data_IF_367213948888
#
_entry.id   IF_367213948888
#
_cell.length_a   1.000
_cell.length_b   1.000
_cell.length_c   1.000
_cell.angle_alpha   90.00
_cell.angle_beta   90.00
_cell.angle_gamma   90.00
#
_symmetry.space_group_name_H-M   'P 1'
#
loop_
_entity.id
_entity.type
_entity.pdbx_description
1 polymer ?
#
# COMPACT_ATOMS: atom_id res chain seq x y z
N UNK A 1 -58.09 -10.25 -20.76
CA UNK A 1 -56.85 -8.99 -20.18
C UNK A 1 -55.67 -10.21 -20.91
N UNK A 2 -55.65 -9.27 -22.13
CA UNK A 2 -54.23 -9.61 -22.92
C UNK A 2 -53.09 -10.04 -21.54
N UNK A 3 -52.47 -11.18 -22.35
CA UNK A 3 -50.94 -10.99 -21.34
C UNK A 3 -49.90 -10.67 -22.17
N UNK A 4 -49.78 -9.58 -21.36
CA UNK A 4 -48.49 -8.45 -21.86
C UNK A 4 -47.36 -9.17 -20.98
N UNK A 5 -46.78 -10.20 -21.64
CA UNK A 5 -45.20 -9.83 -21.39
C UNK A 5 -44.41 -9.29 -21.58
N UNK A 6 -43.78 -8.29 -20.43
CA UNK A 6 -42.51 -7.51 -21.12
C UNK A 6 -41.28 -7.88 -21.83
N UNK A 7 -40.90 -7.29 -22.26
CA UNK A 7 -39.66 -7.80 -23.48
C UNK A 7 -38.45 -8.08 -22.15
N UNK A 8 -37.86 -10.15 -22.53
CA UNK A 8 -36.78 -9.56 -22.08
C UNK A 8 -35.43 -9.07 -22.19
N UNK A 9 -35.24 -8.45 -21.30
CA UNK A 9 -33.98 -7.69 -21.31
C UNK A 9 -32.57 -8.26 -21.39
N UNK A 10 -31.91 -8.14 -22.58
CA UNK A 10 -30.88 -8.44 -22.70
C UNK A 10 -29.53 -7.61 -22.49
N UNK A 11 -28.92 -7.55 -21.57
CA UNK A 11 -27.78 -7.00 -21.14
C UNK A 11 -26.76 -6.47 -22.38
N UNK A 12 -26.70 -5.42 -22.80
CA UNK A 12 -25.78 -4.58 -23.87
C UNK A 12 -23.99 -4.76 -24.10
N UNK A 13 -23.71 -5.23 -25.15
CA UNK A 13 -22.25 -5.35 -24.84
C UNK A 13 -21.36 -4.50 -24.18
N UNK A 14 -21.72 -3.60 -23.71
CA UNK A 14 -21.22 -2.37 -22.86
C UNK A 14 -21.06 -2.89 -21.21
N UNK A 15 -22.76 -3.35 -21.09
CA UNK A 15 -23.07 -3.45 -19.65
C UNK A 15 -22.18 -5.19 -18.82
N UNK A 16 -22.10 -6.13 -20.43
CA UNK A 16 -21.44 -6.69 -20.28
C UNK A 16 -20.18 -7.25 -19.83
N UNK A 17 -19.50 -6.42 -21.09
CA UNK A 17 -17.96 -5.87 -20.15
C UNK A 17 -18.04 -5.39 -18.99
N UNK A 18 -18.31 -4.36 -18.79
CA UNK A 18 -18.52 -3.59 -17.08
C UNK A 18 -18.20 -4.43 -16.04
N UNK A 19 -19.79 -5.79 -16.32
CA UNK A 19 -19.88 -6.92 -15.48
C UNK A 19 -18.72 -7.36 -15.22
N UNK A 20 -17.85 -8.13 -16.83
CA UNK A 20 -16.83 -8.76 -16.72
C UNK A 20 -15.63 -7.88 -15.32
N UNK A 21 -15.80 -7.25 -16.07
CA UNK A 21 -14.74 -6.13 -15.11
C UNK A 21 -14.72 -5.74 -13.81
N UNK A 22 -15.57 -5.69 -13.43
CA UNK A 22 -16.05 -5.95 -11.90
C UNK A 22 -15.83 -7.30 -11.64
N UNK A 23 -16.19 -8.26 -11.79
CA UNK A 23 -15.86 -9.73 -11.59
C UNK A 23 -14.35 -9.64 -11.57
N UNK A 24 -13.41 -9.18 -12.05
CA UNK A 24 -12.41 -9.44 -12.40
C UNK A 24 -11.36 -8.84 -11.39
N UNK A 25 -12.29 -7.19 -11.29
CA UNK A 25 -11.49 -6.46 -10.19
C UNK A 25 -11.67 -7.60 -8.83
N UNK A 26 -13.12 -7.77 -8.58
CA UNK A 26 -13.27 -8.50 -7.49
C UNK A 26 -12.38 -9.49 -7.11
N UNK A 27 -12.26 -10.60 -8.28
CA UNK A 27 -11.64 -12.05 -7.93
C UNK A 27 -10.21 -11.38 -7.75
N UNK A 28 -9.34 -10.71 -8.39
CA UNK A 28 -8.01 -10.10 -8.22
C UNK A 28 -7.65 -9.17 -6.49
N UNK A 29 -9.33 -8.76 -6.23
CA UNK A 29 -8.84 -8.00 -4.58
C UNK A 29 -9.15 -9.14 -3.64
N UNK A 30 -9.88 -10.18 -3.60
CA UNK A 30 -10.03 -11.50 -2.97
C UNK A 30 -9.16 -12.23 -3.04
N UNK A 31 -7.59 -12.24 -3.48
CA UNK A 31 -6.61 -12.88 -4.09
C UNK A 31 -5.53 -12.13 -3.24
N UNK A 32 -5.38 -10.54 -3.61
CA UNK A 32 -4.83 -9.92 -3.10
C UNK A 32 -4.40 -9.69 -1.18
N UNK A 33 -5.64 -9.82 -1.35
CA UNK A 33 -5.94 -9.23 0.59
C UNK A 33 -5.24 -10.35 1.44
N UNK A 34 -5.41 -11.77 1.22
CA UNK A 34 -4.79 -12.12 2.19
C UNK A 34 -3.07 -12.15 1.95
N UNK A 35 -2.89 -12.26 1.30
CA UNK A 35 -0.91 -11.06 0.62
C UNK A 35 -0.86 -10.42 1.61
N UNK A 36 -1.55 -9.15 1.52
CA UNK A 36 -1.01 -8.19 2.36
C UNK A 36 -1.21 -8.60 3.84
N UNK A 37 -2.51 -8.86 3.98
CA UNK A 37 -2.47 -9.70 5.65
C UNK A 37 -1.50 -10.49 6.33
N UNK A 38 -0.84 -11.13 5.46
CA UNK A 38 0.18 -12.22 5.69
C UNK A 38 1.64 -11.09 5.89
N UNK A 39 1.53 -10.36 4.91
CA UNK A 39 2.41 -8.97 4.90
C UNK A 39 2.70 -7.96 6.44
N UNK A 40 1.20 -8.09 6.92
CA UNK A 40 1.07 -7.27 7.77
C UNK A 40 1.47 -7.65 9.22
N UNK A 41 1.15 -9.13 9.35
CA UNK A 41 1.29 -9.84 10.00
C UNK A 41 2.48 -10.23 10.64
N UNK A 42 3.60 -10.73 9.50
CA UNK A 42 5.27 -11.01 9.75
C UNK A 42 5.93 -9.38 9.71
N UNK A 43 5.71 -8.71 9.26
CA UNK A 43 6.26 -7.18 9.23
C UNK A 43 6.17 -6.54 10.90
N UNK A 44 4.86 -6.50 11.01
CA UNK A 44 4.38 -5.59 12.02
C UNK A 44 5.48 -6.23 13.26
N UNK A 45 5.77 -7.36 13.94
CA UNK A 45 6.23 -7.54 15.20
C UNK A 45 8.03 -7.08 15.02
N UNK A 46 8.49 -7.07 13.61
CA UNK A 46 9.95 -6.76 13.23
C UNK A 46 10.18 -5.53 13.83
N UNK A 47 8.95 -4.45 13.11
CA UNK A 47 9.17 -3.16 13.55
C UNK A 47 9.13 -2.73 14.65
N UNK A 48 8.27 -3.80 15.24
CA UNK A 48 7.57 -3.16 16.61
C UNK A 48 8.98 -3.71 17.71
N UNK A 49 9.91 -4.66 17.07
CA UNK A 49 11.31 -4.68 17.88
C UNK A 49 12.11 -3.75 17.58
N UNK A 50 12.38 -3.19 16.54
CA UNK A 50 12.94 -1.98 16.29
C UNK A 50 12.45 -0.68 17.33
N UNK A 51 11.36 -0.51 17.47
CA UNK A 51 10.69 0.72 18.19
C UNK A 51 11.24 0.05 19.35
N UNK A 52 11.08 -0.70 20.11
CA UNK A 52 11.56 -1.13 21.43
C UNK A 52 13.48 -1.02 21.54
N UNK A 53 14.14 -1.36 20.28
CA UNK A 53 15.19 -0.77 20.83
C UNK A 53 15.88 0.32 20.72
N UNK A 54 14.75 1.20 19.83
CA UNK A 54 14.79 2.87 19.48
C UNK A 54 14.32 3.51 21.12
N UNK A 55 13.24 3.00 21.83
CA UNK A 55 12.92 3.73 22.91
C UNK A 55 14.17 2.74 24.23
N UNK A 56 15.09 2.07 24.05
CA UNK A 56 15.83 1.46 24.89
C UNK A 56 17.23 2.70 24.99
N UNK A 57 17.76 2.78 23.35
CA UNK A 57 18.24 4.08 23.25
C UNK A 57 18.30 5.34 23.74
N UNK A 58 17.06 5.72 23.17
CA UNK A 58 16.33 7.19 23.81
C UNK A 58 16.63 7.16 25.37
N UNK A 59 16.54 6.13 26.35
CA UNK A 59 16.53 6.26 27.73
C UNK A 59 18.31 5.90 28.00
N UNK A 60 18.57 5.66 27.15
CA UNK A 60 20.17 4.92 27.83
C UNK A 60 20.79 6.73 26.99
N UNK A 61 20.57 7.36 26.29
CA UNK A 61 20.84 8.43 25.65
C UNK A 61 20.73 9.55 26.85
N UNK A 62 19.39 9.81 27.50
CA UNK A 62 19.30 10.45 28.93
C UNK A 62 19.79 10.03 29.79
N UNK A 63 20.62 8.27 30.17
CA UNK A 63 21.12 8.57 30.96
C UNK A 63 22.75 8.81 30.56
N UNK A 64 23.50 9.00 29.78
CA UNK A 64 24.87 9.59 28.90
C UNK A 64 25.24 8.04 28.15
N UNK A 65 24.49 6.84 28.13
CA UNK A 65 25.06 5.49 28.20
C UNK A 65 24.37 4.75 26.98
N UNK A 66 24.64 5.90 25.82
CA UNK A 66 24.12 5.12 24.79
C UNK A 66 25.36 4.98 23.70
N UNK A 67 24.78 3.63 23.18
CA UNK A 67 25.11 2.51 22.24
C UNK A 67 25.25 2.62 21.14
N UNK A 68 25.23 3.47 20.29
CA UNK A 68 24.93 3.59 18.87
C UNK A 68 25.17 2.27 18.26
N UNK A 69 26.09 1.53 18.09
CA UNK A 69 26.67 0.15 17.70
C UNK A 69 25.58 -0.75 18.25
N UNK A 70 25.42 -1.15 19.10
CA UNK A 70 24.38 -1.89 20.22
C UNK A 70 23.13 -1.86 19.05
N UNK A 71 22.91 -0.30 19.12
CA UNK A 71 21.26 -0.30 18.40
C UNK A 71 21.43 -0.37 17.50
N UNK A 72 22.38 0.11 16.35
CA UNK A 72 22.58 -0.83 15.00
C UNK A 72 22.24 -2.01 14.80
N UNK A 73 22.99 -2.29 15.67
CA UNK A 73 23.72 -4.08 15.56
C UNK A 73 21.93 -5.13 15.40
N UNK A 74 21.07 -4.52 16.54
CA UNK A 74 20.00 -4.89 16.89
C UNK A 74 18.58 -4.71 15.88
N UNK A 75 18.66 -3.62 15.19
CA UNK A 75 18.05 -2.92 14.81
C UNK A 75 17.71 -3.83 13.15
N UNK A 76 19.40 -3.42 12.59
CA UNK A 76 19.47 -4.10 11.23
C UNK A 76 18.69 -4.89 10.70
N UNK A 77 19.18 -6.06 11.42
CA UNK A 77 18.53 -7.65 10.56
C UNK A 77 17.01 -7.58 10.65
N UNK A 78 16.57 -6.82 11.55
CA UNK A 78 14.90 -6.75 11.58
C UNK A 78 14.50 -5.85 10.63
N UNK A 79 14.92 -4.78 10.16
CA UNK A 79 14.80 -3.84 8.97
C UNK A 79 15.11 -4.70 7.77
N UNK A 80 16.09 -5.14 7.53
CA UNK A 80 16.36 -5.89 6.21
C UNK A 80 15.23 -7.10 6.31
N UNK A 81 14.91 -7.77 7.10
CA UNK A 81 13.74 -8.97 6.83
C UNK A 81 12.61 -8.41 6.55
N UNK A 82 11.94 -7.30 7.45
CA UNK A 82 11.21 -6.39 7.12
C UNK A 82 10.76 -6.27 5.68
N UNK A 83 12.06 -5.72 5.08
CA UNK A 83 12.14 -5.26 3.93
C UNK A 83 12.13 -6.52 2.66
N UNK A 84 12.73 -7.37 3.51
CA UNK A 84 12.65 -8.69 2.62
C UNK A 84 11.01 -9.62 2.13
N UNK A 85 10.12 -9.47 3.59
CA UNK A 85 8.75 -9.73 3.20
C UNK A 85 7.95 -8.42 2.39
N UNK A 86 8.15 -7.38 2.79
CA UNK A 86 7.49 -6.40 1.26
C UNK A 86 7.96 -6.62 0.16
N UNK A 87 9.47 -6.92 0.00
CA UNK A 87 9.79 -7.57 -1.48
C UNK A 87 9.00 -8.84 -2.19
N UNK A 88 8.96 -9.88 -0.85
CA UNK A 88 8.42 -10.76 -1.18
C UNK A 88 6.77 -10.73 -1.91
N UNK A 89 5.96 -9.97 -0.81
CA UNK A 89 5.07 -9.36 -0.82
C UNK A 89 4.88 -8.67 -2.32
N UNK A 90 5.38 -7.75 -2.85
CA UNK A 90 4.96 -7.03 -4.27
C UNK A 90 5.20 -7.67 -5.08
N UNK A 91 6.37 -9.08 -5.01
CA UNK A 91 6.62 -9.89 -6.16
C UNK A 91 5.25 -11.03 -6.61
N UNK A 92 4.77 -11.40 -5.33
CA UNK A 92 3.63 -12.32 -5.15
C UNK A 92 2.10 -11.39 -5.85
N UNK A 93 2.09 -10.08 -5.27
CA UNK A 93 1.06 -9.30 -6.17
C UNK A 93 1.19 -8.87 -7.67
N UNK A 94 2.75 -8.73 -8.09
CA UNK A 94 2.83 -8.74 -9.53
C UNK A 94 2.74 -10.40 -10.41
N UNK A 95 2.80 -11.43 -9.16
CA UNK A 95 2.17 -12.54 -10.10
C UNK A 95 0.79 -12.58 -10.24
N UNK A 96 -0.15 -11.81 -9.54
CA UNK A 96 -1.30 -12.27 -9.85
C UNK A 96 -2.21 -11.34 -10.65
N UNK A 97 -1.24 -9.98 -11.28
CA UNK A 97 -1.76 -8.85 -12.50
C UNK A 97 0.04 -8.69 -13.11
N UNK A 98 0.21 -10.04 -13.94
CA UNK A 98 1.84 -10.01 -14.36
C UNK A 98 1.70 -9.17 -15.57
N UNK A 99 0.73 -8.49 -16.62
CA UNK A 99 0.67 -7.60 -17.57
C UNK A 99 0.04 -5.88 -16.89
N UNK A 100 0.07 -5.65 -16.01
CA UNK A 100 -0.46 -4.75 -15.32
C UNK A 100 -1.94 -4.32 -15.92
N UNK A 101 -2.97 -6.00 -16.40
CA UNK A 101 -4.20 -5.34 -17.41
C UNK A 101 -5.48 -4.92 -16.38
N UNK A 102 -5.35 -5.04 -15.00
CA UNK A 102 -6.90 -4.52 -14.51
C UNK A 102 -6.18 -3.13 -14.17
N UNK A 103 -5.12 -2.25 -13.59
CA UNK A 103 -4.58 -1.30 -13.92
C UNK A 103 -5.10 -0.51 -14.92
N UNK A 104 -4.60 -0.83 -16.11
CA UNK A 104 -4.39 -0.36 -17.43
C UNK A 104 -6.39 -0.29 -17.78
N UNK A 105 -7.15 -1.18 -17.60
CA UNK A 105 -8.14 -0.78 -17.70
C UNK A 105 -8.97 -0.15 -16.79
N UNK A 106 -8.48 -0.19 -15.24
CA UNK A 106 -9.09 1.29 -14.35
C UNK A 106 -9.29 2.30 -15.01
N UNK A 107 -8.18 2.44 -15.66
CA UNK A 107 -8.03 4.17 -15.75
C UNK A 107 -8.92 4.73 -16.99
N UNK A 108 -9.87 3.90 -17.23
CA UNK A 108 -10.86 4.29 -18.21
C UNK A 108 -12.95 4.36 -17.98
N UNK A 109 -12.79 3.80 -16.59
CA UNK A 109 -14.17 4.79 -16.24
C UNK A 109 -14.33 5.20 -15.02
N UNK A 110 -14.95 6.07 -14.76
CA UNK A 110 -14.98 6.70 -13.37
C UNK A 110 -15.85 6.10 -12.70
N UNK A 111 -16.16 5.89 -11.38
CA UNK A 111 -17.02 6.06 -10.20
C UNK A 111 -18.00 4.27 -10.57
N UNK A 112 -17.25 3.51 -10.87
CA UNK A 112 -17.76 1.93 -11.17
C UNK A 112 -18.21 1.50 -9.58
N UNK A 113 -18.94 0.61 -9.42
CA UNK A 113 -19.52 0.49 -8.15
C UNK A 113 -18.38 -0.42 -7.31
N UNK A 114 -17.65 -0.22 -5.90
CA UNK A 114 -17.10 -1.05 -5.26
C UNK A 114 -17.68 -2.41 -4.31
N UNK A 115 -16.73 -3.14 -4.97
CA UNK A 115 -17.18 -4.32 -4.21
C UNK A 115 -16.67 -4.45 -2.69
N UNK A 116 -16.93 -5.12 -2.16
CA UNK A 116 -16.99 -5.41 -0.50
C UNK A 116 -15.51 -5.98 -0.24
N UNK A 117 -14.66 -6.76 -1.11
CA UNK A 117 -13.44 -7.35 -1.38
C UNK A 117 -12.42 -6.25 -2.44
N UNK A 118 -12.74 -4.97 -2.68
CA UNK A 118 -11.61 -4.02 -2.98
C UNK A 118 -11.74 -2.65 -1.71
N UNK A 119 -12.94 -2.90 -1.04
CA UNK A 119 -13.01 -1.68 0.12
C UNK A 119 -12.04 -2.89 1.11
N UNK A 120 -12.08 -3.77 1.29
CA UNK A 120 -11.04 -4.84 2.25
C UNK A 120 -10.24 -4.47 1.92
N UNK A 121 -9.29 -4.95 0.84
CA UNK A 121 -8.08 -4.54 0.26
C UNK A 121 -8.00 -2.87 0.51
N UNK A 122 -8.46 -2.15 0.41
CA UNK A 122 -8.13 -1.05 0.19
C UNK A 122 -7.84 -0.71 2.22
N UNK A 123 -8.90 -1.20 2.25
CA UNK A 123 -8.59 -1.24 4.40
C UNK A 123 -7.27 -1.47 4.65
N UNK A 124 -6.72 -2.86 4.34
CA UNK A 124 -5.28 -3.46 4.53
C UNK A 124 -4.37 -2.87 3.94
N UNK A 125 -4.09 -1.75 2.74
CA UNK A 125 -3.16 -1.29 2.31
C UNK A 125 -2.91 -0.26 2.75
N UNK A 126 -4.01 0.29 3.34
CA UNK A 126 -4.00 1.61 3.98
C UNK A 126 -3.61 1.02 5.35
N UNK A 127 -3.84 0.09 6.26
CA UNK A 127 -2.71 -0.20 7.55
C UNK A 127 -1.47 -0.18 7.42
N UNK A 128 -1.23 -1.24 5.89
CA UNK A 128 -0.04 -1.59 6.05
C UNK A 128 1.08 0.15 5.32
N UNK A 129 0.57 0.87 4.83
CA UNK A 129 0.96 2.02 4.54
C UNK A 129 1.20 2.41 5.69
N UNK A 130 0.07 3.31 6.47
CA UNK A 130 0.24 3.99 7.93
C UNK A 130 1.11 3.05 8.31
N UNK A 131 0.91 2.31 8.80
CA UNK A 131 1.89 1.18 10.05
C UNK A 131 3.42 1.67 9.47
N UNK A 132 3.78 0.90 8.05
CA UNK A 132 4.94 1.36 7.54
C UNK A 132 5.58 2.41 8.05
N UNK A 133 4.85 3.34 7.04
CA UNK A 133 5.18 5.07 6.99
C UNK A 133 5.57 5.78 8.05
N UNK A 134 4.41 5.74 9.70
CA UNK A 134 4.97 6.16 10.40
C UNK A 134 5.92 5.88 11.39
N UNK A 135 6.26 4.13 11.10
CA UNK A 135 7.48 3.96 11.36
C UNK A 135 8.62 4.57 11.20
N UNK A 136 8.67 4.64 10.01
CA UNK A 136 10.09 5.30 8.82
C UNK A 136 9.97 6.49 9.35
N UNK A 137 8.55 7.26 9.41
CA UNK A 137 9.08 8.76 10.00
C UNK A 137 9.22 8.90 11.63
N UNK A 138 9.31 8.22 12.15
CA UNK A 138 9.19 8.35 14.06
C UNK A 138 10.78 7.88 13.88
N UNK A 139 11.37 6.59 12.76
CA UNK A 139 12.62 6.54 13.45
C UNK A 139 13.31 7.11 12.94
N UNK A 140 13.29 8.09 11.85
CA UNK A 140 14.05 9.22 11.46
C UNK A 140 14.09 10.12 12.20
N UNK A 141 13.01 10.28 12.92
CA UNK A 141 13.30 11.74 13.69
C UNK A 141 13.70 11.50 15.26
N UNK A 142 13.76 10.01 15.65
CA UNK A 142 15.14 9.81 16.61
C UNK A 142 16.25 9.33 16.24
N UNK A 143 16.41 9.25 14.95
CA UNK A 143 18.03 9.63 14.68
C UNK A 143 18.40 10.41 14.46
N UNK A 144 18.00 11.43 14.63
CA UNK A 144 18.56 12.99 14.03
C UNK A 144 19.47 13.10 15.08
N UNK A 145 19.46 13.01 16.20
CA UNK A 145 20.64 13.17 17.39
C UNK A 145 21.38 11.75 17.40
N UNK A 146 21.52 10.97 16.55
CA UNK A 146 22.41 9.59 16.79
C UNK A 146 23.20 9.76 15.33
N UNK A 147 24.02 10.63 15.55
CA UNK A 147 25.00 10.45 14.05
C UNK A 147 25.30 9.04 13.25
N UNK A 148 25.79 8.15 14.14
CA UNK A 148 26.83 6.82 13.78
C UNK A 148 25.17 6.28 13.04
N UNK A 149 24.16 5.95 13.74
CA UNK A 149 23.16 5.12 13.55
C UNK A 149 21.93 5.77 12.93
N UNK A 150 22.12 7.08 12.56
CA UNK A 150 21.35 7.98 11.57
C UNK A 150 22.00 7.36 10.18
N UNK A 151 23.71 7.27 10.14
CA UNK A 151 24.38 7.05 8.71
C UNK A 151 23.69 5.53 8.44
N UNK A 152 23.75 4.22 9.52
CA UNK A 152 23.88 2.99 8.88
C UNK A 152 22.57 2.51 9.08
N UNK A 153 21.19 3.53 9.65
CA UNK A 153 20.05 2.79 9.58
C UNK A 153 19.22 3.25 8.13
N UNK A 154 19.34 4.88 8.11
CA UNK A 154 18.92 5.40 7.22
C UNK A 154 18.74 4.92 5.64
N UNK A 155 19.85 4.57 5.29
CA UNK A 155 19.86 3.79 3.95
C UNK A 155 18.64 2.29 4.19
N UNK A 156 18.42 1.89 5.60
CA UNK A 156 17.82 0.55 5.95
C UNK A 156 16.20 0.99 5.61
N UNK A 157 15.68 2.53 6.14
CA UNK A 157 14.71 2.57 5.56
C UNK A 157 14.18 3.39 4.30
N UNK A 158 15.17 3.84 3.63
CA UNK A 158 15.09 3.90 2.21
C UNK A 158 14.70 2.31 1.48
N UNK A 159 15.50 1.88 2.05
CA UNK A 159 15.23 -0.02 1.31
C UNK A 159 13.98 -0.57 1.95
N UNK A 160 13.36 -0.15 3.17
CA UNK A 160 11.79 -0.57 3.56
C UNK A 160 10.86 0.37 2.80
N UNK A 161 11.02 1.71 2.67
CA UNK A 161 10.15 2.04 2.16
C UNK A 161 9.95 1.98 0.41
N UNK A 162 10.74 1.63 0.13
CA UNK A 162 10.94 1.34 -1.72
C UNK A 162 10.05 0.17 -2.48
N UNK A 163 9.40 -0.95 -1.63
CA UNK A 163 8.72 -1.70 -1.72
C UNK A 163 7.30 -1.60 -1.19
N UNK A 164 7.19 -0.56 -0.35
CA UNK A 164 6.00 -0.20 -0.13
C UNK A 164 5.24 0.75 -1.08
N UNK A 165 5.61 1.84 -1.71
CA UNK A 165 5.83 2.32 -2.44
C UNK A 165 5.26 1.62 -4.00
N UNK A 166 5.74 0.88 -4.33
CA UNK A 166 5.50 -0.55 -5.22
C UNK A 166 4.15 -1.39 -4.86
N UNK A 167 4.28 -1.86 -3.78
CA UNK A 167 3.24 -2.49 -3.56
C UNK A 167 1.71 -1.36 -3.79
N UNK A 168 1.91 -0.08 -3.01
CA UNK A 168 0.83 0.65 -3.10
C UNK A 168 0.27 1.20 -4.58
N UNK A 169 1.57 1.43 -5.02
CA UNK A 169 1.30 1.91 -6.62
C UNK A 169 0.87 0.39 -7.68
N UNK A 170 1.06 -0.59 -7.00
CA UNK A 170 0.18 -1.75 -8.09
C UNK A 170 -0.82 -2.14 -7.40
N UNK A 171 -1.46 -2.24 -6.25
CA UNK A 171 -2.85 -2.07 -5.72
C UNK A 171 -3.32 -1.18 -5.90
N UNK A 172 -3.04 0.10 -5.99
CA UNK A 172 -3.67 1.48 -5.77
C UNK A 172 -4.45 1.67 -7.32
N UNK A 173 -3.85 1.51 -7.89
CA UNK A 173 -3.96 1.26 -9.48
C UNK A 173 -5.19 0.34 -9.69
N UNK A 174 -5.42 -0.78 -9.07
CA UNK A 174 -6.62 -1.59 -9.56
C UNK A 174 -8.11 -0.35 -8.57
N UNK A 175 -7.79 -0.05 -7.26
CA UNK A 175 -8.69 0.31 -6.65
C UNK A 175 -9.62 1.47 -6.99
N UNK A 176 -9.71 1.75 -8.65
CA UNK A 176 -10.63 3.39 -9.26
C UNK A 176 -11.63 3.74 -8.61
N UNK A 177 -11.76 2.43 -7.84
CA UNK A 177 -13.16 2.90 -7.16
C UNK A 177 -13.35 3.68 -6.14
N UNK A 178 -12.38 3.20 -5.09
CA UNK A 178 -11.47 3.60 -4.10
C UNK A 178 -10.55 4.84 -4.04
N UNK A 179 -10.38 5.78 -5.03
CA UNK A 179 -9.45 6.94 -5.63
C UNK A 179 -9.53 7.96 -4.53
N UNK A 180 -10.17 8.02 -3.46
CA UNK A 180 -10.48 9.10 -2.19
C UNK A 180 -9.67 7.97 -1.10
N UNK A 181 -9.42 7.26 -0.83
CA UNK A 181 -8.35 6.19 -0.15
C UNK A 181 -7.34 6.63 -0.85
N UNK A 182 -7.05 5.67 -2.03
CA UNK A 182 -5.65 5.50 -2.47
C UNK A 182 -5.28 7.10 -2.72
N UNK A 183 -5.72 7.96 -3.00
CA UNK A 183 -5.42 9.62 -2.96
C UNK A 183 -5.11 9.70 -1.23
N UNK A 184 -5.57 9.31 -0.14
CA UNK A 184 -5.03 9.87 1.33
C UNK A 184 -3.50 9.24 1.51
N UNK A 185 -3.65 7.85 1.01
CA UNK A 185 -2.67 6.86 1.21
C UNK A 185 -1.31 7.82 -0.11
N UNK A 186 -1.02 7.94 -0.79
CA UNK A 186 -0.24 8.28 -2.19
C UNK A 186 0.03 9.85 -1.49
N UNK A 187 -0.76 10.60 -0.97
CA UNK A 187 -0.63 12.08 -0.02
C UNK A 187 0.23 11.91 0.67
N UNK A 188 -0.24 10.93 1.94
CA UNK A 188 0.55 10.96 3.03
C UNK A 188 2.05 9.87 3.07
N UNK A 189 2.30 9.90 1.89
CA UNK A 189 3.27 9.06 1.39
C UNK A 189 4.88 10.17 0.71
N UNK A 190 3.95 11.37 -0.11
CA UNK A 190 4.53 12.15 -0.31
C UNK A 190 4.97 12.06 -2.06
N UNK A 191 3.58 11.16 -2.29
CA UNK A 191 4.23 10.39 -3.70
C UNK A 191 2.86 11.73 -4.42
N UNK A 192 2.79 12.55 -4.32
CA UNK A 192 1.73 13.53 -4.92
C UNK A 192 1.28 13.42 -6.49
N UNK A 193 2.64 13.55 -6.92
CA UNK A 193 3.13 13.47 -8.22
C UNK A 193 2.50 12.59 -9.22
N UNK A 194 2.80 11.07 -8.93
CA UNK A 194 2.40 9.64 -8.83
C UNK A 194 0.48 9.72 -8.99
N UNK A 195 -0.31 10.46 -7.55
CA UNK A 195 -1.50 10.64 -7.49
C UNK A 195 -2.53 11.22 -8.32
N UNK A 196 -1.45 12.33 -8.86
CA UNK A 196 -1.59 13.28 -10.32
C UNK A 196 -1.61 13.01 -11.25
N UNK A 197 -0.67 11.96 -11.59
CA UNK A 197 -0.79 10.86 -12.98
C UNK A 197 -2.10 10.23 -12.61
N UNK A 198 -2.57 9.78 -11.79
CA UNK A 198 -3.51 8.50 -11.83
C UNK A 198 -5.19 9.39 -12.11
N UNK A 199 -5.03 10.53 -11.57
CA UNK A 199 -6.13 11.67 -11.76
C UNK A 199 -6.22 12.23 -13.11
N UNK A 200 -5.02 12.42 -13.69
CA UNK A 200 -4.71 13.47 -14.93
C UNK A 200 -5.49 11.87 -15.86
N UNK A 201 -4.86 10.74 -15.62
CA UNK A 201 -5.42 9.49 -16.47
C UNK A 201 -6.39 9.01 -16.71
N UNK A 202 -7.13 9.27 -15.52
CA UNK A 202 -8.81 8.99 -15.12
C UNK A 202 -9.60 10.24 -15.73
N UNK A 203 -9.18 11.15 -16.19
CA UNK A 203 -9.96 12.30 -16.72
C UNK A 203 -10.47 13.31 -15.65
N UNK A 204 -10.32 12.90 -14.19
CA UNK A 204 -10.77 13.36 -13.03
C UNK A 204 -10.40 14.80 -12.69
N UNK A 205 -9.26 14.80 -13.48
CA UNK A 205 -8.70 16.02 -12.84
C UNK A 205 -9.50 18.13 -13.18
N UNK A 206 -10.48 17.59 -13.80
CA UNK A 206 -11.39 18.41 -13.86
C UNK A 206 -12.55 18.51 -13.07
N UNK A 207 -12.64 17.69 -12.28
CA UNK A 207 -14.16 17.59 -11.31
C UNK A 207 -13.57 18.05 -9.89
N UNK A 208 -12.59 18.34 -9.48
CA UNK A 208 -12.04 18.88 -8.31
C UNK A 208 -11.61 20.32 -8.19
N UNK A 209 -11.58 21.14 -9.71
CA UNK A 209 -11.32 22.79 -9.68
C UNK A 209 -12.51 22.85 -9.80
#
# INVERSE_FOLDING_TARGET
>A
MENYEPPEYEPTEEEKEEQRQLEERREKASQMSPIIDTCIDKTKPLLNQVKQHMENADRDQMNDNLDEEKLINNAKPLLQEATNILNETWGAIRALDPDGKVQKHAKGKGSGEVTKEEYYLADRLTYLSDHVQSFIDDTRSKLDNMPKAKKDMSPLLDMLHQPLVQIISAVGLLLSGVLGLVGSLLGGLGLNRIFDSVLSGLGLDKLLG
#
